data_IF_851686553554
#
_entry.id   IF_851686553554
#
_cell.length_a   1.000
_cell.length_b   1.000
_cell.length_c   1.000
_cell.angle_alpha   90.00
_cell.angle_beta   90.00
_cell.angle_gamma   90.00
#
_symmetry.space_group_name_H-M   'P 1'
#
loop_
_entity.id
_entity.type
_entity.pdbx_description
1 polymer ?
#
# COMPACT_ATOMS: atom_id res chain seq x y z
N UNK A 1 -16.50 3.43 -27.29
CA UNK A 1 -17.44 3.63 -26.47
C UNK A 1 -16.86 4.25 -25.16
N UNK A 2 -17.18 5.43 -24.71
CA UNK A 2 -16.03 5.61 -23.44
C UNK A 2 -16.62 5.00 -22.33
N UNK A 3 -15.71 4.18 -22.02
CA UNK A 3 -15.89 3.46 -20.84
C UNK A 3 -15.89 4.27 -19.64
N UNK A 4 -17.29 5.22 -18.86
CA UNK A 4 -17.34 5.81 -17.71
C UNK A 4 -17.19 4.77 -16.53
N UNK A 5 -15.77 4.88 -16.24
CA UNK A 5 -15.72 3.90 -15.02
C UNK A 5 -16.03 5.02 -14.18
N UNK A 6 -16.66 4.96 -12.99
CA UNK A 6 -16.76 5.79 -11.99
C UNK A 6 -15.91 5.66 -10.87
N UNK A 7 -15.29 7.11 -10.80
CA UNK A 7 -13.40 7.39 -9.83
C UNK A 7 -14.40 6.29 -8.75
N UNK A 8 -14.13 5.41 -7.66
CA UNK A 8 -14.26 4.80 -6.47
C UNK A 8 -13.08 5.24 -5.92
N UNK A 9 -13.16 5.96 -4.73
CA UNK A 9 -12.24 6.39 -3.74
C UNK A 9 -12.66 4.54 -2.79
N UNK A 10 -11.97 3.99 -1.88
CA UNK A 10 -11.73 2.84 -1.19
C UNK A 10 -10.67 3.27 -0.44
N UNK A 11 -11.32 3.45 1.17
CA UNK A 11 -11.17 3.57 2.39
C UNK A 11 -10.49 2.84 3.05
N UNK A 12 -9.13 2.30 3.47
CA UNK A 12 -8.80 0.83 4.10
C UNK A 12 -8.05 1.01 5.39
N UNK A 13 -8.92 0.41 6.39
CA UNK A 13 -7.90 0.90 7.98
C UNK A 13 -6.93 0.35 8.32
N UNK A 14 -5.55 -0.12 8.74
CA UNK A 14 -5.27 -0.97 9.39
C UNK A 14 -4.40 -0.17 11.13
N UNK A 15 -4.94 -1.06 11.44
CA UNK A 15 -4.52 -1.14 13.06
C UNK A 15 -3.05 -1.86 12.82
N UNK A 16 -2.12 -0.91 13.80
CA UNK A 16 -0.96 -1.98 14.25
C UNK A 16 -0.91 -2.65 15.11
N UNK A 17 -0.06 -3.65 15.91
CA UNK A 17 0.33 -4.17 17.12
C UNK A 17 0.83 -3.41 17.83
N UNK A 18 0.66 -2.93 19.37
CA UNK A 18 1.79 -2.19 20.01
C UNK A 18 3.09 -2.86 19.99
N UNK A 19 3.84 -1.66 19.74
CA UNK A 19 5.42 -1.68 19.80
C UNK A 19 5.79 -2.21 20.99
N UNK A 20 6.69 -3.21 20.79
CA UNK A 20 7.48 -3.62 22.21
C UNK A 20 8.00 -2.49 23.30
N UNK A 21 8.18 -1.30 23.18
CA UNK A 21 8.29 -0.49 24.06
C UNK A 21 6.62 0.11 24.86
N UNK A 22 5.70 0.31 23.99
CA UNK A 22 4.26 0.04 24.46
C UNK A 22 4.31 -0.55 25.25
N UNK A 23 4.08 -1.75 25.05
CA UNK A 23 4.24 -3.09 25.43
C UNK A 23 5.27 -2.95 27.36
N UNK A 24 6.13 -2.73 26.56
CA UNK A 24 6.86 -2.42 28.06
C UNK A 24 6.64 -1.38 29.16
N UNK A 25 5.55 -0.49 28.54
CA UNK A 25 5.12 0.57 29.57
C UNK A 25 3.93 0.21 30.04
N UNK A 26 3.41 -0.85 29.90
CA UNK A 26 1.98 -1.60 30.01
C UNK A 26 0.93 -1.14 29.34
N UNK A 27 1.17 -0.14 27.85
CA UNK A 27 -0.15 0.34 27.45
C UNK A 27 -1.01 -0.39 27.14
N UNK A 28 -2.15 -0.63 26.68
CA UNK A 28 -2.97 -1.22 26.09
C UNK A 28 -4.08 -0.61 24.92
N UNK A 29 -4.14 -1.38 24.17
CA UNK A 29 -4.83 -1.06 23.23
C UNK A 29 -6.28 -0.62 23.10
N UNK A 30 -6.41 0.83 23.06
CA UNK A 30 -8.03 1.54 22.97
C UNK A 30 -8.31 1.26 21.81
N UNK A 31 -7.82 0.55 20.44
CA UNK A 31 -8.63 0.31 19.58
C UNK A 31 -8.68 -1.06 19.38
N UNK A 32 -10.17 -1.35 19.15
CA UNK A 32 -10.65 -3.29 18.29
C UNK A 32 -11.57 -2.74 17.13
N UNK A 33 -11.40 -3.98 16.58
CA UNK A 33 -11.78 -3.97 15.13
C UNK A 33 -12.97 -5.35 15.25
N UNK A 34 -14.60 -4.92 15.60
CA UNK A 34 -15.56 -5.92 15.58
C UNK A 34 -15.60 -6.53 14.40
N UNK A 35 -15.56 -6.00 13.35
CA UNK A 35 -15.44 -6.88 11.69
C UNK A 35 -14.65 -5.93 11.05
N UNK A 36 -14.87 -6.77 9.56
CA UNK A 36 -13.96 -6.38 8.58
C UNK A 36 -14.14 -4.55 8.04
N UNK A 37 -15.55 -4.28 8.73
CA UNK A 37 -15.78 -2.39 8.13
C UNK A 37 -15.35 -1.74 9.47
N UNK A 38 -15.77 -1.90 10.58
CA UNK A 38 -16.17 -1.16 11.47
C UNK A 38 -14.70 -0.90 12.76
N UNK A 39 -14.77 -0.42 13.09
CA UNK A 39 -13.64 0.50 14.33
C UNK A 39 -14.15 0.52 15.31
N UNK A 40 -13.58 0.53 16.76
CA UNK A 40 -13.92 1.14 17.92
C UNK A 40 -12.81 1.83 18.43
N UNK A 41 -12.94 3.09 18.63
CA UNK A 41 -11.76 3.80 19.71
C UNK A 41 -13.02 3.65 21.19
N UNK A 42 -12.18 3.07 22.37
CA UNK A 42 -12.66 3.00 23.83
C UNK A 42 -11.47 3.82 24.48
N UNK A 43 -12.24 5.54 24.46
CA UNK A 43 -11.23 6.35 25.55
C UNK A 43 -12.07 6.55 26.69
N UNK A 44 -11.18 6.47 28.12
CA UNK A 44 -11.74 6.57 28.91
C UNK A 44 -13.84 6.14 29.54
N UNK A 45 -14.19 5.12 29.21
CA UNK A 45 -15.22 5.03 29.38
C UNK A 45 -15.90 5.05 28.01
N UNK A 46 -15.98 5.86 27.43
CA UNK A 46 -16.68 6.71 26.05
C UNK A 46 -15.93 5.26 25.06
N UNK A 47 -17.05 4.86 23.76
CA UNK A 47 -17.02 4.31 22.94
C UNK A 47 -17.37 4.73 21.85
N UNK A 48 -16.49 5.07 20.47
CA UNK A 48 -16.55 5.82 19.75
C UNK A 48 -16.52 4.56 18.15
N UNK A 49 -17.09 4.47 17.41
CA UNK A 49 -17.67 3.55 16.87
C UNK A 49 -17.42 4.20 14.88
N UNK A 50 -16.55 4.01 14.15
CA UNK A 50 -16.58 4.47 12.72
C UNK A 50 -16.67 3.36 11.85
N UNK A 51 -17.27 3.26 10.49
CA UNK A 51 -17.19 2.38 9.50
C UNK A 51 -16.66 3.13 8.19
N UNK A 52 -15.75 1.87 7.49
CA UNK A 52 -14.69 2.03 6.53
C UNK A 52 -15.48 1.20 5.71
N UNK A 53 -14.65 1.21 4.43
CA UNK A 53 -14.57 0.32 3.24
C UNK A 53 -13.75 -1.21 3.99
N UNK A 54 -12.26 -1.21 4.06
CA UNK A 54 -11.79 -2.42 5.02
C UNK A 54 -11.24 -1.73 6.19
N UNK A 55 -11.44 -2.71 7.38
CA UNK A 55 -10.28 -2.10 8.25
C UNK A 55 -9.72 -4.12 8.72
N UNK A 56 -8.70 -3.84 9.47
CA UNK A 56 -7.84 -4.77 9.26
C UNK A 56 -7.57 -4.43 10.59
N UNK A 57 -7.63 -6.00 11.63
CA UNK A 57 -6.95 -5.96 12.61
C UNK A 57 -5.47 -5.89 13.21
N UNK A 58 -4.88 -5.78 14.17
CA UNK A 58 -3.70 -6.17 14.32
C UNK A 58 -2.79 -7.04 13.83
N UNK A 59 -3.37 -7.98 14.01
CA UNK A 59 -2.23 -9.55 13.72
C UNK A 59 -2.75 -10.05 11.62
N UNK A 60 -3.33 -9.25 10.96
CA UNK A 60 -3.39 -9.05 9.93
C UNK A 60 -1.90 -9.21 8.81
N UNK A 61 -1.86 -10.20 8.29
CA UNK A 61 -0.15 -10.01 7.20
C UNK A 61 0.04 -9.20 6.22
N UNK A 62 0.55 -8.78 6.00
CA UNK A 62 0.68 -8.16 4.35
C UNK A 62 0.70 -8.64 3.11
N UNK A 63 0.17 -9.55 3.01
CA UNK A 63 -0.33 -10.60 2.28
C UNK A 63 -1.18 -10.87 2.12
N UNK A 64 -1.96 -10.46 3.33
CA UNK A 64 -3.66 -11.16 3.85
C UNK A 64 -3.82 -9.23 3.23
N UNK A 65 -3.31 -8.04 3.61
CA UNK A 65 -3.53 -6.89 2.91
C UNK A 65 -3.65 -6.70 1.33
N UNK A 66 -3.07 -7.07 0.86
CA UNK A 66 -2.73 -6.95 -0.27
C UNK A 66 -3.60 -7.82 -1.36
N UNK A 67 -4.28 -8.83 -0.82
CA UNK A 67 -5.17 -9.71 -1.33
C UNK A 67 -6.64 -9.13 -0.63
N UNK A 68 -6.93 -8.50 0.21
CA UNK A 68 -8.12 -8.05 0.48
C UNK A 68 -8.06 -6.70 0.11
N UNK A 69 -7.40 -5.39 0.09
CA UNK A 69 -7.09 -4.41 -1.06
C UNK A 69 -7.41 -4.28 -1.98
N UNK A 70 -8.45 -5.10 -2.78
CA UNK A 70 -8.04 -4.93 -4.23
C UNK A 70 -7.05 -4.41 -5.32
N UNK A 71 -6.06 -4.87 -4.63
CA UNK A 71 -4.58 -4.10 -5.51
C UNK A 71 -4.76 -4.83 -6.40
N UNK A 72 -4.58 -6.18 -6.43
CA UNK A 72 -4.51 -6.98 -7.76
C UNK A 72 -5.95 -6.34 -9.20
N UNK A 73 -6.68 -6.02 -8.57
CA UNK A 73 -7.99 -5.30 -9.93
C UNK A 73 -7.18 -3.81 -9.74
N UNK A 74 -6.43 -3.08 -8.90
CA UNK A 74 -6.02 -2.07 -8.92
C UNK A 74 -4.81 -1.95 -10.19
N UNK A 75 -3.85 -2.97 -10.56
CA UNK A 75 -3.12 -3.28 -11.17
C UNK A 75 -3.59 -3.61 -12.67
N UNK A 76 -4.14 -4.78 -12.55
CA UNK A 76 -5.08 -5.06 -13.89
C UNK A 76 -5.45 -4.36 -14.57
N UNK A 77 -6.75 -2.60 -13.85
CA UNK A 77 -6.67 -1.43 -14.26
C UNK A 77 -6.03 -0.36 -15.04
N UNK A 78 -4.56 -0.85 -14.05
CA UNK A 78 -3.61 -0.05 -14.62
C UNK A 78 -2.90 -0.21 -16.00
N UNK A 79 -2.95 -1.98 -15.90
CA UNK A 79 -2.31 -2.72 -17.30
C UNK A 79 -3.85 -2.33 -18.54
N UNK A 80 -4.70 -2.15 -18.35
CA UNK A 80 -5.67 -1.91 -18.65
C UNK A 80 -6.36 -0.14 -19.54
N UNK A 81 -5.09 0.82 -18.81
CA UNK A 81 -4.76 1.96 -18.57
C UNK A 81 -5.60 3.08 -18.52
N UNK A 82 -6.38 2.34 -17.22
CA UNK A 82 -6.46 3.05 -16.26
C UNK A 82 -5.69 4.04 -15.03
N UNK A 83 -5.63 4.95 -15.02
CA UNK A 83 -4.73 5.91 -14.04
C UNK A 83 -5.02 5.55 -12.65
N UNK A 84 -4.53 4.86 -11.55
CA UNK A 84 -4.47 4.01 -10.47
C UNK A 84 -3.40 4.74 -9.19
N UNK A 85 -4.16 5.29 -8.34
CA UNK A 85 -2.87 5.37 -6.88
C UNK A 85 -3.58 5.18 -5.83
N UNK A 86 -2.35 4.61 -4.92
CA UNK A 86 -2.86 4.19 -3.33
C UNK A 86 -1.99 5.08 -2.19
N UNK A 87 -2.31 5.49 -1.43
CA UNK A 87 -2.17 6.76 -0.22
C UNK A 87 -2.05 5.35 1.12
N UNK A 88 -0.90 5.73 1.88
CA UNK A 88 -0.73 5.60 3.19
C UNK A 88 -0.74 7.02 3.56
N UNK A 89 -1.62 7.09 4.90
CA UNK A 89 -1.56 8.05 5.72
C UNK A 89 -1.93 7.77 7.22
N UNK A 90 -1.61 8.64 8.12
CA UNK A 90 -1.55 8.19 9.39
C UNK A 90 -0.33 9.37 10.20
N UNK A 91 -0.11 8.91 11.44
CA UNK A 91 0.52 10.16 12.30
C UNK A 91 2.24 9.20 11.69
N UNK A 92 3.25 9.82 12.53
CA UNK A 92 4.52 9.46 12.46
C UNK A 92 4.75 8.18 13.28
N UNK A 93 5.26 6.85 12.97
CA UNK A 93 5.03 5.80 14.11
C UNK A 93 4.08 4.62 13.79
N UNK A 94 2.60 5.34 12.72
CA UNK A 94 1.24 4.30 12.29
C UNK A 94 1.61 2.99 11.61
N UNK A 95 2.95 2.77 11.20
CA UNK A 95 3.36 1.65 10.15
C UNK A 95 3.16 1.73 8.79
N UNK A 96 3.00 3.25 7.98
CA UNK A 96 2.67 3.74 6.76
C UNK A 96 3.82 3.01 6.05
N UNK A 97 5.01 3.56 6.65
CA UNK A 97 6.16 2.78 5.45
C UNK A 97 6.13 1.08 5.43
N UNK A 98 5.89 0.82 6.96
CA UNK A 98 6.19 -0.96 6.85
C UNK A 98 4.69 -1.45 6.22
N UNK A 99 3.92 -0.54 5.83
CA UNK A 99 2.84 -1.35 5.07
C UNK A 99 2.96 -1.28 3.27
N UNK A 100 3.39 -0.24 3.00
CA UNK A 100 3.80 0.59 1.75
C UNK A 100 5.22 -0.31 1.15
N UNK A 101 6.30 -0.67 2.21
CA UNK A 101 7.53 -0.91 1.78
C UNK A 101 7.63 -2.52 2.47
N UNK A 102 7.34 -2.58 3.45
CA UNK A 102 7.66 -3.79 4.48
C UNK A 102 8.40 -3.05 5.28
N UNK A 103 9.54 -3.86 6.61
CA UNK A 103 10.42 -3.28 7.26
C UNK A 103 11.91 -3.08 6.88
N UNK A 104 12.73 -2.35 7.42
CA UNK A 104 13.57 -1.90 7.01
C UNK A 104 14.49 -3.05 6.55
N UNK A 105 14.75 -4.02 7.60
CA UNK A 105 15.60 -5.21 7.53
C UNK A 105 15.85 -5.81 5.95
N UNK A 106 14.11 -5.70 5.11
CA UNK A 106 14.49 -6.23 3.78
C UNK A 106 15.49 -5.38 2.95
N UNK A 107 15.72 -4.35 3.16
CA UNK A 107 17.00 -4.20 2.39
C UNK A 107 18.64 -4.42 2.67
N UNK A 108 18.47 -5.57 3.95
CA UNK A 108 19.67 -5.73 4.17
C UNK A 108 19.79 -7.46 2.99
N UNK A 109 21.02 -8.01 2.35
CA UNK A 109 21.04 -8.69 1.72
C UNK A 109 20.56 -10.09 1.84
N UNK A 110 20.20 -10.98 3.61
CA UNK A 110 20.22 -12.08 3.96
C UNK A 110 19.07 -11.99 4.39
N UNK A 111 17.95 -11.41 3.98
CA UNK A 111 16.70 -11.29 4.26
C UNK A 111 15.50 -11.56 3.40
N UNK A 112 15.52 -12.94 3.27
CA UNK A 112 14.66 -14.27 2.27
C UNK A 112 13.15 -14.09 3.08
N UNK A 113 12.61 -12.91 3.24
CA UNK A 113 11.53 -12.90 3.96
C UNK A 113 10.55 -12.51 3.77
N UNK A 114 10.43 -13.14 2.12
CA UNK A 114 9.00 -13.00 1.01
C UNK A 114 7.60 -12.71 1.87
N UNK A 115 7.45 -13.25 2.97
CA UNK A 115 6.35 -12.62 3.88
C UNK A 115 6.12 -11.10 4.44
N UNK A 116 7.73 -10.95 4.58
CA UNK A 116 7.23 -9.22 4.82
C UNK A 116 7.04 -8.35 4.05
N UNK A 117 7.52 -8.13 2.77
CA UNK A 117 6.95 -7.64 1.65
C UNK A 117 5.87 -6.90 1.74
N UNK A 118 6.09 -5.72 1.13
CA UNK A 118 5.25 -4.27 1.29
C UNK A 118 4.51 -4.53 -0.12
N UNK A 119 2.90 -3.67 0.37
CA UNK A 119 2.11 -3.64 -0.92
C UNK A 119 2.97 -2.93 -2.36
N UNK A 120 3.90 -2.06 -2.36
CA UNK A 120 5.25 -1.91 -3.43
C UNK A 120 5.95 -3.29 -4.21
N UNK A 121 6.61 -3.73 -3.55
CA UNK A 121 7.00 -5.12 -3.70
C UNK A 121 6.07 -5.94 -5.04
N UNK A 122 5.33 -6.25 -3.65
CA UNK A 122 4.11 -7.25 -4.55
C UNK A 122 3.11 -6.76 -5.70
N UNK A 123 3.06 -5.65 -5.33
CA UNK A 123 2.38 -4.70 -6.73
C UNK A 123 3.27 -4.75 -7.87
N UNK A 124 4.83 -4.53 -8.11
CA UNK A 124 5.39 -4.81 -8.92
C UNK A 124 5.86 -5.66 -9.19
N UNK A 125 6.06 -7.09 -8.43
CA UNK A 125 6.18 -8.35 -8.71
C UNK A 125 4.57 -8.77 -9.77
N UNK A 126 3.51 -8.88 -9.38
CA UNK A 126 2.19 -9.26 -9.88
C UNK A 126 1.90 -8.32 -11.13
N UNK A 127 2.14 -7.40 -11.20
CA UNK A 127 2.29 -6.35 -12.93
C UNK A 127 3.46 -7.11 -13.48
N UNK A 128 4.89 -7.39 -13.19
CA UNK A 128 5.88 -8.22 -13.93
C UNK A 128 4.79 -9.37 -14.23
N UNK A 129 4.57 -9.91 -13.43
CA UNK A 129 3.36 -11.62 -13.78
C UNK A 129 2.75 -11.24 -14.77
N UNK A 130 2.26 -10.61 -14.93
CA UNK A 130 0.94 -9.87 -15.76
C UNK A 130 1.25 -9.49 -17.18
N UNK A 131 2.56 -8.68 -16.87
CA UNK A 131 3.08 -8.29 -18.67
C UNK A 131 3.93 -9.60 -19.13
N UNK A 132 4.61 -10.39 -18.29
CA UNK A 132 4.95 -11.95 -18.71
C UNK A 132 4.04 -12.77 -19.06
N UNK A 133 3.18 -12.93 -18.60
CA UNK A 133 2.42 -14.17 -19.40
C UNK A 133 1.24 -13.27 -20.63
N UNK A 134 1.25 -12.00 -20.81
CA UNK A 134 0.54 -11.38 -22.15
C UNK A 134 1.39 -11.45 -23.18
N UNK A 135 1.16 -11.49 -24.57
CA UNK A 135 1.74 -11.10 -25.66
C UNK A 135 1.72 -10.28 -25.92
N UNK A 136 1.16 -9.13 -25.66
CA UNK A 136 1.57 -7.68 -25.86
C UNK A 136 2.54 -7.07 -25.61
N UNK A 137 2.87 -5.79 -26.42
CA UNK A 137 4.74 -4.99 -25.75
C UNK A 137 4.35 -4.09 -24.93
N UNK A 138 4.73 -4.58 -23.52
CA UNK A 138 4.70 -3.31 -22.81
C UNK A 138 5.92 -2.51 -22.65
N UNK A 139 5.63 -1.15 -22.82
CA UNK A 139 6.93 0.12 -22.03
C UNK A 139 7.11 0.17 -20.29
N UNK A 140 7.47 -0.61 -19.77
CA UNK A 140 7.30 -0.44 -17.89
C UNK A 140 8.41 0.33 -17.94
N UNK A 141 7.95 1.85 -16.73
CA UNK A 141 8.58 3.34 -16.80
C UNK A 141 8.50 3.30 -15.10
N UNK A 142 9.83 3.60 -14.16
CA UNK A 142 9.59 3.85 -12.71
C UNK A 142 9.80 5.22 -12.72
N UNK A 143 9.67 6.23 -11.37
CA UNK A 143 9.95 7.03 -11.28
C UNK A 143 10.00 7.46 -9.57
N UNK A 144 11.00 7.07 -9.00
CA UNK A 144 10.56 7.83 -7.28
C UNK A 144 11.23 9.58 -6.86
N UNK A 145 10.14 9.95 -6.42
CA UNK A 145 10.05 11.37 -5.75
C UNK A 145 9.72 11.33 -4.40
N UNK A 146 10.89 12.62 -3.38
CA UNK A 146 10.31 12.69 -2.03
C UNK A 146 9.94 14.38 -2.00
N UNK A 147 9.10 14.70 -1.60
CA UNK A 147 8.71 16.03 -1.29
C UNK A 147 8.78 15.99 0.18
N UNK A 148 9.91 17.41 0.26
CA UNK A 148 9.75 17.66 1.61
C UNK A 148 10.19 19.09 2.13
N UNK A 149 9.26 19.76 2.38
CA UNK A 149 8.81 21.10 2.98
C UNK A 149 8.57 21.82 1.62
N UNK A 150 7.85 21.21 0.67
CA UNK A 150 7.28 21.54 -0.58
C UNK A 150 8.56 21.87 -1.64
N UNK A 151 9.62 21.09 -1.27
CA UNK A 151 10.57 20.99 -2.12
C UNK A 151 10.94 19.51 -2.88
N UNK A 152 10.67 19.12 -4.12
CA UNK A 152 10.78 18.11 -5.16
C UNK A 152 11.98 17.68 -5.00
N UNK A 153 12.75 16.20 -3.95
CA UNK A 153 13.60 15.31 -4.31
C UNK A 153 13.45 14.54 -5.08
N UNK A 154 14.14 14.61 -6.70
CA UNK A 154 14.21 13.33 -7.60
C UNK A 154 15.25 12.54 -7.44
N UNK A 155 14.88 11.40 -7.56
CA UNK A 155 16.42 10.43 -7.24
C UNK A 155 16.24 10.28 -9.01
N UNK A 156 17.73 10.12 -9.46
CA UNK A 156 18.00 10.47 -11.34
C UNK A 156 17.72 9.32 -11.87
N UNK A 157 17.34 9.05 -13.27
CA UNK A 157 16.73 8.21 -14.33
C UNK A 157 18.02 7.41 -14.65
N UNK A 158 18.02 6.49 -14.08
CA UNK A 158 18.25 4.98 -14.61
C UNK A 158 17.67 4.92 -15.80
N UNK A 159 18.23 5.29 -17.09
CA UNK A 159 17.17 5.05 -18.55
C UNK A 159 17.15 3.85 -19.16
N UNK A 160 16.19 3.17 -18.58
CA UNK A 160 15.54 1.79 -19.96
C UNK A 160 14.91 3.12 -20.81
N UNK A 161 15.37 2.48 -22.17
CA UNK A 161 15.34 3.03 -23.78
C UNK A 161 13.73 3.74 -23.89
N UNK A 162 13.98 4.86 -24.74
CA UNK A 162 12.80 5.22 -24.91
C UNK A 162 12.61 5.31 -26.21
N UNK A 163 11.28 4.33 -26.55
CA UNK A 163 10.15 5.15 -27.53
C UNK A 163 9.29 4.07 -27.18
N UNK A 164 7.75 5.20 -27.27
CA UNK A 164 6.26 5.01 -27.32
C UNK A 164 5.69 5.26 -25.77
N UNK A 165 4.89 6.50 -25.57
CA UNK A 165 4.75 6.75 -24.37
C UNK A 165 2.87 5.63 -24.33
N UNK A 166 2.80 4.96 -22.92
CA UNK A 166 1.64 4.54 -22.44
C UNK A 166 1.61 5.15 -20.92
N UNK A 167 0.27 6.30 -20.56
CA UNK A 167 0.83 6.56 -18.97
C UNK A 167 0.28 5.68 -17.62
N UNK A 168 1.16 4.94 -17.91
CA UNK A 168 0.98 3.96 -16.52
C UNK A 168 2.01 4.51 -16.06
N UNK A 169 0.91 5.65 -14.87
CA UNK A 169 1.18 6.35 -13.54
C UNK A 169 0.97 5.42 -12.38
N UNK A 170 1.38 4.23 -11.92
CA UNK A 170 1.38 3.55 -11.28
C UNK A 170 1.77 4.27 -9.64
N UNK A 171 1.16 5.65 -9.38
CA UNK A 171 2.12 6.22 -8.71
C UNK A 171 1.85 5.43 -6.84
N UNK A 172 3.25 5.15 -6.92
CA UNK A 172 2.60 4.41 -5.30
C UNK A 172 3.60 5.16 -4.39
N UNK A 173 3.10 6.10 -3.44
CA UNK A 173 4.06 6.84 -1.69
C UNK A 173 3.92 5.59 -1.02
#
# INVERSE_FOLDING_TARGET
MERQAESKVIVAVRVRPLSEDEQKRNEESIVYCPDEHSLVVSQEGIQNAFSFNMVFSPEISQQEIFEATDMRKLINMAIEGYTCTVFAFGQTGSGKTYTINGPHSLFSEDCKENELEGLMQRSVAYLLEQVHSSDEAFQLCASYSEIYNEQECRADRHRLNPRMSIPAAVILF
#
